data_IF_644920036416
#
_entry.id   IF_644920036416
#
_cell.length_a   1.000
_cell.length_b   1.000
_cell.length_c   1.000
_cell.angle_alpha   90.00
_cell.angle_beta   90.00
_cell.angle_gamma   90.00
#
_symmetry.space_group_name_H-M   'P 1'
#
loop_
_entity.id
_entity.type
_entity.pdbx_description
1 polymer ?
#
# COMPACT_ATOMS: atom_id res chain seq x y z
N UNK A 1 -66.18 8.77 -8.10
CA UNK A 1 -64.76 8.92 -8.46
C UNK A 1 -63.78 8.75 -7.29
N UNK A 2 -64.29 7.75 -6.67
CA UNK A 2 -62.89 7.43 -6.06
C UNK A 2 -62.37 5.89 -6.08
N UNK A 3 -62.70 5.11 -7.46
CA UNK A 3 -62.34 3.66 -7.66
C UNK A 3 -61.12 3.81 -8.30
N UNK A 4 -60.95 4.95 -9.34
CA UNK A 4 -59.42 4.86 -10.20
C UNK A 4 -57.96 5.36 -8.97
N UNK A 5 -58.46 5.76 -7.93
CA UNK A 5 -57.16 6.37 -7.07
C UNK A 5 -56.57 5.35 -6.34
N UNK A 6 -57.48 4.36 -6.40
CA UNK A 6 -57.11 3.30 -5.03
C UNK A 6 -56.32 2.13 -5.61
N UNK A 7 -56.46 2.06 -6.64
CA UNK A 7 -55.68 1.04 -8.01
C UNK A 7 -54.32 1.68 -7.86
N UNK A 8 -54.34 2.83 -8.39
CA UNK A 8 -52.76 3.50 -8.58
C UNK A 8 -51.59 3.14 -7.10
N UNK A 9 -52.60 3.37 -6.02
CA UNK A 9 -51.59 3.31 -4.99
C UNK A 9 -51.04 1.57 -4.79
N UNK A 10 -52.25 0.94 -4.79
CA UNK A 10 -51.81 -0.49 -4.88
C UNK A 10 -50.87 -1.30 -5.71
N UNK A 11 -51.03 -0.70 -7.00
CA UNK A 11 -49.97 -1.13 -8.49
C UNK A 11 -48.33 -0.34 -8.14
N UNK A 12 -48.53 0.83 -7.13
CA UNK A 12 -47.22 1.39 -6.69
C UNK A 12 -46.70 0.50 -5.75
N UNK A 13 -47.20 0.30 -4.46
CA UNK A 13 -46.95 -0.40 -3.94
C UNK A 13 -46.59 -1.71 -4.04
N UNK A 14 -47.08 -2.56 -4.91
CA UNK A 14 -46.75 -3.75 -5.93
C UNK A 14 -45.45 -3.44 -6.33
N UNK A 15 -45.39 -3.06 -6.77
CA UNK A 15 -44.11 -2.47 -7.86
C UNK A 15 -42.78 -1.95 -7.06
N UNK A 16 -43.18 -1.46 -5.89
CA UNK A 16 -41.84 -1.11 -4.98
C UNK A 16 -41.63 -1.97 -4.37
N UNK A 17 -42.31 -2.91 -4.11
CA UNK A 17 -42.31 -4.60 -3.26
C UNK A 17 -40.95 -5.47 -4.18
N UNK A 18 -41.40 -5.59 -5.61
CA UNK A 18 -40.69 -5.99 -6.02
C UNK A 18 -39.53 -5.30 -6.54
N UNK A 19 -39.58 -4.45 -6.86
CA UNK A 19 -37.71 -3.70 -6.84
C UNK A 19 -36.96 -3.83 -5.70
N UNK A 20 -37.58 -4.36 -4.41
CA UNK A 20 -37.09 -4.30 -2.95
C UNK A 20 -36.59 -5.85 -2.88
N UNK A 21 -37.52 -6.76 -3.81
CA UNK A 21 -37.17 -8.54 -3.66
C UNK A 21 -35.50 -8.17 -4.78
N UNK A 22 -35.58 -7.24 -5.83
CA UNK A 22 -34.94 -7.93 -6.91
C UNK A 22 -33.63 -6.98 -6.33
N UNK A 23 -33.23 -6.18 -5.46
CA UNK A 23 -31.66 -5.97 -5.04
C UNK A 23 -30.89 -6.66 -4.12
N UNK A 24 -31.16 -7.76 -4.20
CA UNK A 24 -30.25 -8.49 -3.65
C UNK A 24 -28.92 -8.53 -4.24
N UNK A 25 -27.80 -7.82 -3.71
CA UNK A 25 -26.71 -7.83 -4.41
C UNK A 25 -25.92 -9.07 -4.17
N UNK A 26 -25.70 -9.73 -5.44
CA UNK A 26 -24.88 -10.93 -5.64
C UNK A 26 -23.65 -10.74 -5.52
N UNK A 27 -23.19 -11.56 -3.82
CA UNK A 27 -21.64 -11.09 -3.84
C UNK A 27 -20.85 -12.65 -4.38
N UNK A 28 -20.15 -11.63 -5.97
CA UNK A 28 -19.68 -12.66 -6.26
C UNK A 28 -18.13 -12.64 -5.65
N UNK A 29 -18.23 -13.03 -4.50
CA UNK A 29 -16.69 -13.42 -4.19
C UNK A 29 -15.75 -14.35 -5.16
N UNK A 30 -14.36 -14.15 -4.94
CA UNK A 30 -13.54 -14.80 -5.36
C UNK A 30 -13.35 -16.51 -5.22
N UNK A 31 -13.44 -17.01 -6.12
CA UNK A 31 -13.12 -18.78 -5.50
C UNK A 31 -11.80 -18.88 -5.19
N UNK A 32 -11.62 -18.86 -3.64
CA UNK A 32 -10.30 -19.00 -2.74
C UNK A 32 -10.14 -20.74 -3.76
N UNK A 33 -8.51 -20.79 -3.31
CA UNK A 33 -7.74 -21.96 -3.51
C UNK A 33 -8.47 -23.05 -2.72
N UNK A 34 -8.64 -22.85 -1.45
CA UNK A 34 -9.10 -23.75 -0.38
C UNK A 34 -10.54 -24.58 -1.22
N UNK A 35 -11.01 -23.86 -1.81
CA UNK A 35 -12.68 -24.19 -2.41
C UNK A 35 -12.17 -24.87 -3.59
N UNK A 36 -11.24 -25.08 -4.07
CA UNK A 36 -10.98 -25.78 -5.21
C UNK A 36 -11.00 -27.09 -4.90
N UNK A 37 -11.76 -28.37 -5.63
CA UNK A 37 -11.07 -29.49 -5.54
C UNK A 37 -10.56 -29.90 -5.55
N UNK A 38 -9.65 -30.97 -4.39
CA UNK A 38 -7.82 -31.39 -4.40
C UNK A 38 -7.36 -31.63 -5.61
N UNK A 39 -8.12 -32.16 -6.46
CA UNK A 39 -7.34 -33.15 -8.20
C UNK A 39 -7.02 -31.30 -8.73
N UNK A 40 -7.54 -30.28 -8.67
CA UNK A 40 -7.60 -29.46 -9.14
C UNK A 40 -6.66 -28.41 -8.40
N UNK A 41 -6.08 -28.14 -7.28
CA UNK A 41 -5.47 -27.51 -6.72
C UNK A 41 -3.08 -27.32 -7.16
N UNK A 42 -3.39 -28.47 -7.33
CA UNK A 42 -1.74 -28.46 -7.77
C UNK A 42 -1.74 -27.98 -9.09
N UNK A 43 -2.62 -27.54 -9.70
CA UNK A 43 -2.66 -27.25 -11.42
C UNK A 43 -2.96 -25.68 -11.33
N UNK A 44 -3.20 -25.10 -10.11
CA UNK A 44 -3.32 -23.32 -9.79
C UNK A 44 -2.25 -22.88 -10.43
N UNK A 45 -0.72 -22.97 -10.01
CA UNK A 45 0.31 -22.62 -10.05
C UNK A 45 0.93 -22.49 -11.83
N UNK A 46 0.63 -23.49 -12.12
CA UNK A 46 0.73 -23.69 -14.13
C UNK A 46 -0.26 -22.18 -14.95
N UNK A 47 -1.74 -22.65 -14.40
CA UNK A 47 -2.44 -21.63 -15.04
C UNK A 47 -2.03 -20.17 -14.59
N UNK A 48 -1.94 -19.78 -13.16
CA UNK A 48 -1.22 -18.42 -13.22
C UNK A 48 0.02 -18.41 -13.80
N UNK A 49 0.93 -18.96 -13.86
CA UNK A 49 2.13 -18.73 -14.81
C UNK A 49 1.98 -17.51 -16.18
N UNK A 50 2.41 -16.60 -15.61
CA UNK A 50 2.69 -15.33 -16.31
C UNK A 50 1.45 -14.74 -16.41
N UNK A 51 0.53 -14.88 -15.90
CA UNK A 51 -0.92 -14.26 -14.41
C UNK A 51 -0.84 -13.73 -13.79
N UNK A 52 0.54 -13.53 -12.59
CA UNK A 52 0.93 -13.96 -11.13
C UNK A 52 0.28 -12.64 -10.86
N UNK A 53 -0.06 -11.29 -11.90
CA UNK A 53 -0.44 -9.87 -11.03
C UNK A 53 -2.10 -10.06 -11.42
N UNK A 54 -2.64 -11.09 -11.86
CA UNK A 54 -4.43 -11.27 -11.93
C UNK A 54 -4.79 -11.23 -10.04
N UNK A 55 -3.77 -11.81 -9.04
CA UNK A 55 -3.78 -12.12 -7.78
C UNK A 55 -3.63 -10.71 -7.32
N UNK A 56 -3.40 -9.52 -7.87
CA UNK A 56 -3.27 -8.60 -7.58
C UNK A 56 -4.59 -8.29 -6.83
N UNK A 57 -5.18 -7.24 -5.65
CA UNK A 57 -5.61 -6.45 -5.11
C UNK A 57 -6.13 -5.24 -6.25
N UNK A 58 -7.08 -5.04 -6.23
CA UNK A 58 -7.93 -3.89 -7.10
C UNK A 58 -8.25 -2.74 -6.36
N UNK A 59 -6.92 -1.60 -6.70
CA UNK A 59 -7.74 -0.79 -5.65
C UNK A 59 -8.58 0.80 -6.13
N UNK A 60 -9.58 0.73 -5.15
CA UNK A 60 -10.60 1.93 -5.70
C UNK A 60 -9.76 3.46 -5.37
N UNK A 61 -9.90 4.09 -6.81
CA UNK A 61 -9.01 5.74 -6.46
C UNK A 61 -8.41 4.99 -7.85
N UNK A 62 -7.53 4.36 -7.46
CA UNK A 62 -6.30 4.23 -8.73
C UNK A 62 -6.21 3.83 -10.05
N UNK A 63 -7.71 2.94 -10.18
CA UNK A 63 -7.99 2.51 -11.11
C UNK A 63 -7.18 1.47 -11.83
N UNK A 64 -6.51 0.54 -11.11
CA UNK A 64 -5.75 -0.19 -11.67
C UNK A 64 -5.50 -1.39 -10.30
N UNK A 65 -4.83 -2.50 -10.58
CA UNK A 65 -4.31 -3.66 -9.22
C UNK A 65 -2.83 -3.24 -9.18
N UNK A 66 -2.95 -3.12 -7.53
CA UNK A 66 -1.86 -2.92 -7.32
C UNK A 66 -1.73 -4.15 -6.34
N UNK A 67 0.14 -4.49 -6.59
CA UNK A 67 0.58 -5.96 -6.05
C UNK A 67 1.54 -5.39 -5.12
N UNK A 68 2.04 -4.27 -4.59
CA UNK A 68 2.69 -3.92 -3.24
C UNK A 68 1.52 -2.61 -2.37
N UNK A 69 1.07 -2.78 -1.34
CA UNK A 69 0.66 -1.93 -0.37
C UNK A 69 1.40 -1.95 0.42
N UNK A 70 1.80 -0.61 0.65
CA UNK A 70 2.16 0.41 1.84
C UNK A 70 1.55 0.44 3.03
N UNK A 71 2.18 -0.42 4.41
CA UNK A 71 1.59 -0.22 5.67
C UNK A 71 2.43 1.43 5.92
N UNK A 72 2.15 1.12 7.73
CA UNK A 72 3.24 2.63 8.55
C UNK A 72 3.95 2.87 8.27
N UNK A 73 4.99 3.68 7.47
CA UNK A 73 6.53 4.68 7.79
C UNK A 73 6.59 4.69 9.43
N UNK A 74 7.44 4.36 10.23
CA UNK A 74 8.35 4.90 10.80
C UNK A 74 9.34 5.75 11.01
N UNK A 75 9.76 6.83 11.12
CA UNK A 75 11.07 7.20 10.75
C UNK A 75 11.47 7.74 12.12
N UNK A 76 12.94 7.23 12.53
CA UNK A 76 13.55 8.01 13.44
C UNK A 76 14.80 8.99 13.90
N UNK A 77 14.89 10.22 13.12
CA UNK A 77 15.91 10.70 12.60
C UNK A 77 16.87 11.44 13.59
N UNK A 78 18.25 11.72 13.94
CA UNK A 78 18.68 12.26 14.78
C UNK A 78 19.88 13.37 14.07
N UNK A 79 20.77 13.99 14.51
CA UNK A 79 21.83 14.89 13.80
C UNK A 79 23.24 14.10 13.26
N UNK A 80 23.19 12.62 13.58
CA UNK A 80 24.54 12.05 12.35
C UNK A 80 23.71 10.49 12.01
N UNK A 81 22.12 10.39 12.11
CA UNK A 81 22.08 8.82 11.85
C UNK A 81 20.25 9.31 11.59
N UNK A 82 19.88 7.99 11.05
CA UNK A 82 18.38 7.81 10.98
C UNK A 82 18.46 6.27 11.01
N UNK A 83 16.86 6.03 11.74
CA UNK A 83 16.10 4.78 11.19
C UNK A 83 14.94 4.70 10.83
N UNK A 84 14.52 3.42 10.13
CA UNK A 84 13.40 3.42 9.52
C UNK A 84 12.86 1.99 9.65
N UNK A 85 11.23 1.78 9.75
CA UNK A 85 10.71 0.38 10.04
C UNK A 85 9.38 1.20 8.77
N UNK A 86 9.58 0.04 8.14
CA UNK A 86 8.00 0.50 6.92
C UNK A 86 7.51 -1.21 7.33
N UNK A 87 6.17 -0.98 7.15
CA UNK A 87 5.67 -2.42 6.82
C UNK A 87 4.82 -2.50 5.55
N UNK A 88 4.94 -3.72 4.71
CA UNK A 88 4.51 -3.96 3.54
C UNK A 88 3.62 -5.09 3.16
N UNK A 89 3.34 -4.97 2.29
CA UNK A 89 2.24 -6.15 1.70
C UNK A 89 2.20 -6.60 0.73
N UNK A 90 2.92 -7.74 -0.26
CA UNK A 90 3.27 -7.72 -1.38
C UNK A 90 2.34 -9.36 -2.02
N UNK A 91 2.29 -9.00 -3.05
CA UNK A 91 0.76 -9.70 -3.69
C UNK A 91 1.38 -10.99 -5.10
N UNK A 92 2.75 -9.59 -5.50
CA UNK A 92 2.84 -10.98 -6.82
C UNK A 92 4.32 -10.66 -6.67
N UNK A 93 5.53 -10.95 -7.56
CA UNK A 93 6.80 -10.57 -7.21
C UNK A 93 7.10 -8.99 -7.72
N UNK A 94 7.47 -8.38 -7.14
CA UNK A 94 7.73 -6.67 -6.89
C UNK A 94 8.69 -6.38 -6.98
N UNK A 95 9.19 -4.88 -7.19
CA UNK A 95 10.00 -4.06 -6.60
C UNK A 95 9.10 -3.47 -5.92
N UNK A 96 9.90 -3.07 -3.94
CA UNK A 96 8.90 -2.28 -3.48
C UNK A 96 10.74 -1.21 -3.50
N UNK A 97 9.80 -0.23 -3.08
CA UNK A 97 10.93 0.66 -3.04
C UNK A 97 11.35 1.39 -1.71
N UNK A 98 11.72 1.95 -1.31
CA UNK A 98 12.94 2.59 -0.04
C UNK A 98 12.95 3.84 0.25
N UNK A 99 12.85 3.91 1.69
CA UNK A 99 13.03 5.57 1.96
C UNK A 99 14.61 5.86 1.80
N UNK A 100 14.88 6.87 0.88
CA UNK A 100 16.32 7.68 0.57
C UNK A 100 16.35 7.85 -0.77
N UNK A 101 17.40 8.32 -1.22
CA UNK A 101 18.02 8.59 -2.60
C UNK A 101 19.28 8.30 -2.86
N UNK A 102 19.79 8.69 -3.80
CA UNK A 102 21.36 8.96 -4.50
C UNK A 102 22.07 9.68 -3.31
N UNK A 103 21.63 10.92 -2.74
CA UNK A 103 22.23 11.64 -1.38
C UNK A 103 22.36 10.84 -0.15
N UNK A 104 21.09 9.78 0.11
CA UNK A 104 20.90 9.42 1.44
C UNK A 104 20.89 8.17 1.53
N UNK A 105 21.35 7.34 0.94
CA UNK A 105 21.23 6.13 0.88
C UNK A 105 20.90 5.11 1.65
N UNK A 106 19.82 3.82 1.92
CA UNK A 106 19.52 3.75 3.10
C UNK A 106 20.85 2.78 3.23
N UNK A 107 21.28 2.05 4.08
CA UNK A 107 22.10 1.18 4.72
C UNK A 107 21.79 0.11 5.94
N UNK A 108 22.08 -1.18 5.54
CA UNK A 108 22.14 -2.03 6.95
C UNK A 108 20.59 -3.07 6.82
N UNK A 109 20.05 -2.58 5.36
CA UNK A 109 18.67 -3.16 4.80
C UNK A 109 18.38 -4.42 5.07
N UNK A 110 17.16 -4.68 6.43
CA UNK A 110 16.89 -6.34 6.27
C UNK A 110 15.49 -6.08 5.97
N UNK A 111 14.80 -7.47 5.68
CA UNK A 111 13.19 -7.79 5.77
C UNK A 111 13.24 -8.84 6.64
N UNK A 112 12.09 -8.93 7.42
CA UNK A 112 12.00 -9.70 8.44
C UNK A 112 13.41 -10.02 9.42
N UNK A 113 14.57 -8.87 9.83
CA UNK A 113 15.38 -9.76 10.39
C UNK A 113 16.24 -9.79 9.49
N UNK A 114 16.30 -10.50 8.22
CA UNK A 114 17.65 -10.86 7.58
C UNK A 114 18.36 -9.50 6.79
N UNK A 115 19.39 -9.45 6.40
CA UNK A 115 20.02 -8.86 5.41
C UNK A 115 19.62 -8.93 3.79
N UNK A 116 19.23 -7.50 3.03
CA UNK A 116 18.69 -7.40 2.36
C UNK A 116 19.45 -6.98 1.04
N UNK A 117 19.39 -7.43 -0.36
CA UNK A 117 20.22 -6.47 -0.99
C UNK A 117 19.34 -5.57 -2.10
N UNK A 118 19.82 -4.24 -1.85
CA UNK A 118 19.04 -2.70 -2.52
C UNK A 118 19.65 -2.47 -3.75
N UNK A 119 18.51 -2.48 -4.67
CA UNK A 119 18.83 -2.16 -6.05
C UNK A 119 18.74 -0.84 -6.50
N UNK A 120 19.44 -0.44 -7.15
CA UNK A 120 19.10 1.59 -7.49
C UNK A 120 18.41 1.33 -8.96
N UNK A 121 17.11 1.64 -8.70
CA UNK A 121 16.46 2.30 -10.06
C UNK A 121 16.22 3.72 -9.94
N UNK A 122 16.56 4.39 -11.28
CA UNK A 122 16.64 5.96 -11.25
C UNK A 122 16.80 7.00 -10.38
N UNK A 123 17.87 6.12 -9.85
CA UNK A 123 18.29 6.86 -8.40
C UNK A 123 18.10 6.45 -7.02
N UNK A 124 16.98 5.81 -6.61
CA UNK A 124 16.01 5.23 -5.75
C UNK A 124 16.43 4.07 -5.43
N UNK A 125 16.69 3.95 -3.97
CA UNK A 125 16.42 2.32 -3.74
C UNK A 125 15.59 1.37 -3.65
N UNK A 126 15.72 0.26 -4.10
CA UNK A 126 14.57 -0.77 -4.15
C UNK A 126 15.31 -2.28 -3.66
N UNK A 127 13.75 -2.79 -3.41
CA UNK A 127 14.02 -4.37 -2.90
C UNK A 127 13.50 -5.12 -3.92
N UNK A 128 13.42 -6.36 -4.46
CA UNK A 128 13.17 -7.12 -4.93
C UNK A 128 12.85 -8.11 -3.93
N UNK A 129 10.93 -8.39 -4.08
CA UNK A 129 10.43 -8.90 -2.69
C UNK A 129 9.49 -10.31 -3.43
N UNK A 130 9.11 -11.17 -3.11
CA UNK A 130 8.49 -12.68 -3.39
C UNK A 130 6.72 -12.18 -2.66
N UNK A 131 6.01 -12.77 -3.01
CA UNK A 131 4.41 -12.58 -2.71
C UNK A 131 4.62 -12.63 -1.28
N UNK A 132 3.86 -11.86 -0.32
CA UNK A 132 4.18 -12.19 1.63
C UNK A 132 4.01 -10.67 2.25
N UNK A 133 3.79 -11.14 3.50
CA UNK A 133 3.75 -9.63 4.33
C UNK A 133 5.32 -9.62 5.26
N UNK A 134 5.99 -8.14 5.41
CA UNK A 134 7.09 -8.01 5.45
C UNK A 134 7.25 -6.44 5.89
N UNK A 135 8.29 -6.66 7.13
CA UNK A 135 8.84 -5.82 8.08
C UNK A 135 9.89 -5.36 7.32
N UNK A 136 10.16 -4.04 6.66
CA UNK A 136 11.39 -3.87 6.29
C UNK A 136 11.97 -2.71 7.23
N UNK A 137 13.54 -3.09 7.45
CA UNK A 137 13.98 -1.96 7.99
C UNK A 137 15.56 -1.59 7.80
N UNK A 138 15.97 -0.12 7.91
CA UNK A 138 17.32 -0.07 7.74
C UNK A 138 17.38 1.29 8.88
N UNK A 139 18.71 1.78 8.52
CA UNK A 139 19.44 2.92 9.24
C UNK A 139 20.23 3.74 7.51
N UNK A 140 20.51 4.71 7.96
CA UNK A 140 21.08 5.92 7.17
C UNK A 140 22.00 6.45 8.06
N UNK A 141 22.99 6.73 7.33
CA UNK A 141 24.11 7.74 7.72
C UNK A 141 24.85 9.04 7.21
N UNK A 142 24.68 10.03 8.17
CA UNK A 142 24.98 11.34 7.78
C UNK A 142 25.84 12.06 8.57
N UNK A 143 26.67 13.16 7.64
CA UNK A 143 27.45 14.08 8.50
C UNK A 143 26.49 15.05 9.90
N UNK A 144 25.53 15.42 9.53
CA UNK A 144 24.57 15.98 9.56
C UNK A 144 23.09 15.99 9.13
N UNK A 145 21.84 16.03 10.15
CA UNK A 145 20.62 15.77 9.33
C UNK A 145 20.21 16.68 8.51
N UNK A 146 19.77 15.94 7.14
CA UNK A 146 19.47 16.20 6.26
C UNK A 146 18.22 17.56 6.27
N UNK A 147 18.04 18.54 5.61
CA UNK A 147 16.91 19.34 5.48
C UNK A 147 15.64 18.39 5.01
N UNK A 148 15.64 17.58 3.94
CA UNK A 148 14.62 16.54 3.40
C UNK A 148 14.76 15.19 3.54
N UNK A 149 14.25 14.39 2.82
CA UNK A 149 14.53 12.68 2.66
C UNK A 149 13.49 12.14 1.61
N UNK A 150 14.08 11.40 0.91
CA UNK A 150 12.63 10.95 -0.29
C UNK A 150 12.43 9.75 0.96
N UNK A 151 11.02 10.07 0.21
CA UNK A 151 9.97 8.97 1.02
C UNK A 151 9.74 8.00 0.21
N UNK A 152 8.88 7.09 -0.17
CA UNK A 152 7.99 6.36 -0.73
C UNK A 152 6.73 6.85 -1.34
N UNK A 153 6.32 7.99 -2.23
CA UNK A 153 5.07 8.55 -2.61
C UNK A 153 3.80 7.70 -2.51
N UNK A 154 3.62 6.04 -2.76
CA UNK A 154 2.47 5.50 -1.97
C UNK A 154 2.79 5.28 -0.25
N UNK A 155 3.20 5.77 0.58
CA UNK A 155 3.06 6.00 1.66
C UNK A 155 1.46 6.38 2.31
N UNK A 156 0.78 5.30 2.85
CA UNK A 156 -0.63 5.84 3.60
C UNK A 156 -0.44 6.77 4.71
N UNK A 157 0.39 5.87 5.47
CA UNK A 157 0.69 6.84 7.33
C UNK A 157 2.29 6.88 7.60
N UNK A 158 2.15 7.98 7.94
CA UNK A 158 4.15 8.25 8.18
C UNK A 158 4.03 8.66 9.68
N UNK A 159 5.00 8.61 10.47
CA UNK A 159 5.38 8.80 11.62
C UNK A 159 6.88 8.95 11.71
N UNK A 160 7.47 10.67 12.21
CA UNK A 160 8.17 10.97 11.87
C UNK A 160 8.72 11.22 13.82
N UNK A 161 9.78 11.14 13.98
CA UNK A 161 10.30 11.55 15.34
C UNK A 161 11.98 12.16 14.74
N UNK A 162 12.28 13.53 15.52
CA UNK A 162 13.34 14.08 14.96
C UNK A 162 14.25 14.69 16.35
N UNK A 163 14.90 14.23 16.45
CA UNK A 163 15.82 13.57 17.88
C UNK A 163 15.04 13.80 19.63
N UNK A 164 14.24 12.74 18.99
CA UNK A 164 13.33 12.11 19.89
C UNK A 164 12.23 12.90 20.78
N UNK A 165 11.67 14.41 19.07
CA UNK A 165 10.52 14.54 19.59
C UNK A 165 9.91 14.20 18.48
N UNK A 166 8.73 14.15 18.62
CA UNK A 166 6.86 13.55 17.21
C UNK A 166 6.82 14.99 16.63
N UNK A 167 6.97 14.64 15.50
CA UNK A 167 6.36 15.95 14.52
C UNK A 167 4.79 15.33 14.12
N UNK A 168 3.97 15.28 14.65
CA UNK A 168 2.49 15.38 14.51
C UNK A 168 2.60 16.02 12.83
N UNK A 169 2.67 16.26 12.62
CA UNK A 169 2.02 16.81 11.23
C UNK A 169 3.49 16.96 9.97
N UNK A 170 3.75 15.92 9.34
CA UNK A 170 5.47 15.60 8.96
C UNK A 170 5.00 16.67 7.36
N UNK A 171 5.71 17.25 6.50
CA UNK A 171 5.23 18.19 5.16
C UNK A 171 5.97 17.10 4.60
N UNK A 172 5.11 16.10 3.53
CA UNK A 172 5.22 15.56 2.51
C UNK A 172 4.78 16.11 1.30
N UNK A 173 5.60 16.42 0.19
CA UNK A 173 5.07 17.09 -1.25
C UNK A 173 5.00 15.55 -2.10
N UNK A 174 4.05 16.12 -2.73
CA UNK A 174 3.58 14.73 -3.81
C UNK A 174 4.75 13.82 -4.68
N UNK A 175 5.92 14.36 -4.47
CA UNK A 175 7.24 13.39 -5.24
C UNK A 175 7.69 12.25 -4.48
N UNK A 176 6.90 12.69 -3.13
CA UNK A 176 7.42 12.01 -1.62
C UNK A 176 8.53 12.64 -1.01
N UNK A 177 8.89 13.94 -1.07
CA UNK A 177 9.93 14.23 -0.55
C UNK A 177 9.42 14.72 0.57
N UNK A 178 10.05 14.55 1.98
CA UNK A 178 9.63 14.72 3.16
C UNK A 178 10.85 15.68 3.62
N UNK A 179 10.08 17.15 3.95
CA UNK A 179 10.73 18.40 4.78
C UNK A 179 10.93 17.84 6.24
N UNK A 180 11.88 18.00 6.81
CA UNK A 180 12.57 17.50 8.03
C UNK A 180 12.75 18.97 8.98
N UNK A 181 13.39 19.79 8.82
CA UNK A 181 13.81 20.79 9.28
C UNK A 181 13.07 22.31 7.91
N UNK A 182 12.27 23.07 8.47
CA UNK A 182 12.03 24.48 7.69
C UNK A 182 13.52 24.92 7.47
N UNK A 183 13.35 25.67 6.05
CA UNK A 183 14.23 26.77 6.03
C UNK A 183 13.76 28.02 7.00
N UNK A 184 14.28 28.39 7.70
CA UNK A 184 14.26 29.74 8.04
C UNK A 184 14.71 30.24 7.50
N UNK A 185 13.56 30.92 6.50
CA UNK A 185 13.98 31.87 5.38
C UNK A 185 14.26 33.17 5.84
N UNK A 186 15.43 33.74 5.77
CA UNK A 186 15.99 34.83 6.36
C UNK A 186 15.57 35.63 5.45
#
# INVERSE_FOLDING_TARGET
>A
MNSALLDCKSLFKKFLFIIVLFSSPIALGAISTESLPENLRPWVPWVMHGNEREACPWMQGAGEKRCIWSGPLKLDLNAGAGRFSHSWQVFADSEVPLPGDKDHWPQEVKVGGQAAAVVPRNGKPFLQLKPGTYQVTGSFLWSKLPESLAIPPEIGLLHLTVNGEEKAFPQVDESGLLWIQKENAA
#
